data_IF_018884301911
#
_entry.id   IF_018884301911
#
_cell.length_a   1.000
_cell.length_b   1.000
_cell.length_c   1.000
_cell.angle_alpha   90.00
_cell.angle_beta   90.00
_cell.angle_gamma   90.00
#
_symmetry.space_group_name_H-M   'P 1'
#
loop_
_entity.id
_entity.type
_entity.pdbx_description
1 polymer ?
#
# COMPACT_ATOMS: atom_id res chain seq x y z
N UNK A 1 -3.36 24.61 19.05
CA UNK A 1 -2.86 25.02 17.87
C UNK A 1 -3.25 24.89 16.52
N UNK A 2 -3.53 26.32 15.83
CA UNK A 2 -4.27 26.23 14.94
C UNK A 2 -3.63 25.90 13.24
N UNK A 3 -2.37 26.24 13.03
CA UNK A 3 -1.97 25.42 12.11
C UNK A 3 -1.72 23.83 12.15
N UNK A 4 -1.74 22.92 13.17
CA UNK A 4 -1.48 21.77 13.11
C UNK A 4 -2.97 20.73 13.56
N UNK A 5 -3.66 21.15 12.57
CA UNK A 5 -5.12 20.01 12.70
C UNK A 5 -4.57 18.91 11.66
N UNK A 6 -5.05 17.29 12.55
CA UNK A 6 -5.46 16.35 11.61
C UNK A 6 -6.03 15.65 12.17
N UNK A 7 -7.10 15.61 10.91
CA UNK A 7 -8.21 15.18 10.63
C UNK A 7 -7.69 13.55 10.46
N UNK A 8 -8.44 12.64 11.69
CA UNK A 8 -8.01 11.63 12.08
C UNK A 8 -8.92 10.55 11.31
N UNK A 9 -9.77 10.85 10.54
CA UNK A 9 -10.62 10.49 10.06
C UNK A 9 -10.65 10.54 8.56
N UNK A 10 -10.06 11.50 8.31
CA UNK A 10 -9.51 11.82 7.01
C UNK A 10 -7.90 11.24 6.70
N UNK A 11 -7.58 10.63 7.54
CA UNK A 11 -6.28 10.08 7.91
C UNK A 11 -6.46 8.73 7.25
N UNK A 12 -7.16 8.14 8.45
CA UNK A 12 -7.98 6.70 7.93
C UNK A 12 -7.92 6.32 6.71
N UNK A 13 -9.66 6.99 5.97
CA UNK A 13 -9.60 6.88 4.75
C UNK A 13 -8.39 7.00 3.98
N UNK A 14 -6.94 7.52 4.14
CA UNK A 14 -5.88 7.76 3.12
C UNK A 14 -5.11 6.42 2.99
N UNK A 15 -5.17 5.70 4.49
CA UNK A 15 -4.80 4.62 5.04
C UNK A 15 -5.04 3.16 4.60
N UNK A 16 -6.79 3.83 4.68
CA UNK A 16 -7.29 2.30 3.61
C UNK A 16 -7.19 2.27 2.11
N UNK A 17 -7.46 4.04 1.38
CA UNK A 17 -7.41 3.99 0.06
C UNK A 17 -5.84 3.22 -0.46
N UNK A 18 -4.86 3.66 0.52
CA UNK A 18 -3.42 2.76 0.40
C UNK A 18 -3.66 1.60 -0.11
N UNK A 19 -4.01 1.49 1.05
CA UNK A 19 -3.97 -0.64 1.44
C UNK A 19 -4.77 -1.38 0.13
N UNK A 20 -6.12 -0.25 -0.52
CA UNK A 20 -6.56 -0.59 -1.60
C UNK A 20 -6.20 -0.63 -3.17
N UNK A 21 -5.26 0.38 -3.00
CA UNK A 21 -4.25 0.84 -3.87
C UNK A 21 -3.17 -0.30 -3.96
N UNK A 22 -2.82 -0.69 -3.03
CA UNK A 22 -2.08 -1.96 -3.13
C UNK A 22 -2.63 -3.31 -3.76
N UNK A 23 -3.78 -3.50 -3.53
CA UNK A 23 -4.16 -4.70 -3.71
C UNK A 23 -4.33 -4.74 -5.06
N UNK A 24 -5.01 -3.71 -5.68
CA UNK A 24 -5.07 -2.82 -6.86
C UNK A 24 -3.46 -3.18 -8.17
N UNK A 25 -2.57 -3.03 -7.57
CA UNK A 25 -0.89 -3.44 -8.05
C UNK A 25 -1.27 -4.58 -8.18
N UNK A 26 -1.40 -5.13 -6.73
CA UNK A 26 -1.32 -7.02 -6.87
C UNK A 26 -1.88 -7.36 -7.99
N UNK A 27 -2.93 -7.34 -8.53
CA UNK A 27 -3.74 -7.67 -9.23
C UNK A 27 -3.47 -7.49 -10.97
N UNK A 28 -2.98 -6.13 -10.67
CA UNK A 28 -1.72 -5.99 -12.17
C UNK A 28 -0.81 -6.39 -12.42
N UNK A 29 -0.18 -6.72 -11.25
CA UNK A 29 1.23 -8.23 -11.24
C UNK A 29 0.93 -9.17 -12.05
N UNK A 30 -0.57 -9.81 -11.05
CA UNK A 30 -0.93 -11.01 -12.11
C UNK A 30 -1.36 -11.19 -13.08
N UNK A 31 -1.40 -9.56 -13.36
CA UNK A 31 -2.21 -9.57 -15.02
C UNK A 31 -0.75 -9.34 -16.02
N UNK A 32 0.82 -9.19 -15.80
CA UNK A 32 1.49 -8.77 -16.41
C UNK A 32 2.22 -10.18 -16.21
N UNK A 33 2.04 -10.69 -15.18
CA UNK A 33 2.69 -12.28 -15.55
C UNK A 33 2.54 -13.54 -16.29
N UNK A 34 0.81 -13.12 -16.06
CA UNK A 34 0.04 -13.91 -17.38
C UNK A 34 -0.15 -13.90 -18.47
N UNK A 35 0.46 -12.53 -18.74
CA UNK A 35 0.72 -11.97 -20.33
C UNK A 35 1.97 -12.47 -20.58
N UNK A 36 2.85 -12.53 -19.83
CA UNK A 36 4.03 -12.84 -20.27
C UNK A 36 4.42 -14.15 -20.59
N UNK A 37 3.72 -15.14 -19.23
CA UNK A 37 3.57 -16.02 -20.04
C UNK A 37 3.17 -16.43 -20.84
N UNK A 38 2.14 -15.84 -21.48
CA UNK A 38 1.38 -16.38 -23.32
C UNK A 38 2.20 -15.89 -24.18
N UNK A 39 2.69 -14.85 -23.44
CA UNK A 39 3.96 -14.26 -24.74
C UNK A 39 5.42 -15.15 -24.70
N UNK A 40 5.55 -16.52 -23.71
CA UNK A 40 6.29 -17.13 -23.40
C UNK A 40 6.11 -18.17 -24.55
N UNK A 41 4.98 -18.58 -24.82
CA UNK A 41 4.08 -19.94 -25.43
C UNK A 41 4.38 -19.84 -26.36
N UNK A 42 4.92 -18.62 -27.20
CA UNK A 42 5.03 -17.93 -29.17
C UNK A 42 6.58 -17.98 -29.64
N UNK A 43 6.91 -17.02 -28.04
CA UNK A 43 8.45 -16.47 -28.52
C UNK A 43 9.46 -17.91 -27.87
N UNK A 44 10.17 -18.32 -28.25
CA UNK A 44 10.94 -18.95 -27.92
C UNK A 44 12.79 -18.70 -28.68
N UNK A 45 13.47 -18.95 -28.01
CA UNK A 45 15.19 -18.80 -27.96
C UNK A 45 15.49 -18.34 -26.79
N UNK A 46 17.04 -18.26 -27.00
CA UNK A 46 17.88 -17.13 -25.91
C UNK A 46 17.45 -15.81 -25.40
N UNK A 47 17.20 -15.49 -26.44
CA UNK A 47 16.21 -13.68 -25.84
C UNK A 47 15.09 -13.98 -25.21
N UNK A 48 14.17 -14.69 -25.63
CA UNK A 48 13.06 -14.81 -25.15
C UNK A 48 13.30 -15.45 -23.77
N UNK A 49 13.85 -16.56 -23.47
CA UNK A 49 14.28 -16.66 -21.99
C UNK A 49 15.08 -15.72 -21.14
N UNK A 50 16.25 -14.50 -21.58
CA UNK A 50 17.01 -13.67 -21.28
C UNK A 50 15.78 -12.47 -20.62
N UNK A 51 14.51 -12.42 -21.82
CA UNK A 51 13.81 -11.51 -21.23
C UNK A 51 12.69 -11.93 -20.35
N UNK A 52 12.55 -13.16 -19.98
CA UNK A 52 11.42 -13.69 -18.86
C UNK A 52 12.46 -13.74 -17.99
N UNK A 53 13.91 -14.03 -17.74
CA UNK A 53 14.01 -13.99 -16.69
C UNK A 53 14.80 -12.48 -15.98
N UNK A 54 14.75 -11.70 -16.65
CA UNK A 54 14.48 -10.37 -16.35
C UNK A 54 12.82 -9.77 -15.58
N UNK A 55 11.99 -10.26 -16.27
CA UNK A 55 10.44 -9.74 -15.68
C UNK A 55 10.10 -10.70 -14.76
N UNK A 56 10.88 -11.84 -14.53
CA UNK A 56 10.62 -12.36 -13.33
C UNK A 56 11.37 -11.94 -12.26
N UNK A 57 12.24 -11.17 -12.03
CA UNK A 57 13.25 -10.26 -11.40
C UNK A 57 12.19 -9.16 -10.92
N UNK A 58 11.87 -8.32 -12.37
CA UNK A 58 11.09 -6.90 -11.52
C UNK A 58 9.68 -7.70 -11.05
N UNK A 59 8.88 -8.68 -11.45
CA UNK A 59 8.05 -9.26 -10.32
C UNK A 59 7.90 -9.62 -8.94
N UNK A 60 9.17 -9.92 -8.75
CA UNK A 60 9.99 -9.97 -7.37
C UNK A 60 9.60 -8.57 -6.80
N UNK A 61 10.78 -7.59 -6.94
CA UNK A 61 10.26 -6.44 -7.07
C UNK A 61 9.20 -5.68 -6.82
N UNK A 62 8.14 -5.71 -7.76
CA UNK A 62 6.72 -5.29 -7.55
C UNK A 62 6.05 -5.38 -6.60
N UNK A 63 6.12 -7.00 -5.96
CA UNK A 63 5.71 -8.05 -4.91
C UNK A 63 5.67 -6.84 -3.65
N UNK A 64 7.44 -6.80 -3.43
CA UNK A 64 8.09 -6.31 -2.65
C UNK A 64 7.88 -4.73 -2.43
N UNK A 65 7.95 -4.34 -3.24
CA UNK A 65 6.94 -2.48 -3.27
C UNK A 65 5.36 -2.70 -2.96
N UNK A 66 4.54 -3.51 -3.33
CA UNK A 66 3.37 -3.50 -3.62
C UNK A 66 3.05 -4.49 -1.61
N UNK A 67 3.79 -5.15 -1.35
CA UNK A 67 3.54 -5.07 0.34
C UNK A 67 3.59 -3.97 1.36
N UNK A 68 5.41 -3.29 0.68
CA UNK A 68 5.52 -1.86 1.79
C UNK A 68 4.36 -1.09 1.24
N UNK A 69 3.41 -0.92 0.25
CA UNK A 69 2.32 0.50 0.42
C UNK A 69 1.25 -0.54 0.97
N UNK A 70 0.96 -1.52 1.11
CA UNK A 70 -0.08 -2.37 2.13
C UNK A 70 0.01 -1.96 3.42
N UNK A 71 1.91 -2.01 3.80
CA UNK A 71 2.16 -1.92 5.38
C UNK A 71 2.14 -0.16 5.80
N UNK A 72 2.84 0.52 4.61
CA UNK A 72 2.45 2.04 4.84
C UNK A 72 0.77 2.08 4.92
N UNK A 73 0.14 1.71 4.13
CA UNK A 73 -1.23 2.06 4.18
C UNK A 73 -2.30 1.45 5.58
N UNK A 74 -1.65 0.35 6.31
CA UNK A 74 -1.93 -0.11 7.58
C UNK A 74 -1.43 1.25 8.55
N UNK A 75 -0.06 1.26 8.67
CA UNK A 75 0.66 2.11 9.35
C UNK A 75 -0.32 4.03 9.60
N UNK A 76 -0.46 3.75 8.16
CA UNK A 76 -1.28 5.24 8.31
C UNK A 76 -2.58 5.37 9.06
N UNK A 77 -3.27 3.62 9.02
CA UNK A 77 -4.79 4.14 9.57
C UNK A 77 -4.30 3.37 11.20
N UNK A 78 -3.26 3.03 11.39
CA UNK A 78 -3.35 2.88 12.76
C UNK A 78 -2.80 3.83 13.37
N UNK A 79 -1.80 4.81 12.87
CA UNK A 79 -1.63 6.40 13.67
C UNK A 79 -2.70 6.98 13.82
N UNK A 80 -3.42 6.94 12.63
CA UNK A 80 -4.48 7.89 12.79
C UNK A 80 -5.50 7.08 13.92
N UNK A 81 -5.76 6.45 14.32
CA UNK A 81 -6.57 5.51 15.05
C UNK A 81 -5.86 6.08 16.71
N UNK A 82 -4.55 6.08 16.74
CA UNK A 82 -4.05 6.49 17.43
C UNK A 82 -3.88 7.54 17.93
N UNK A 83 -4.15 8.79 17.07
CA UNK A 83 -3.91 10.23 16.91
C UNK A 83 -5.41 10.29 18.02
N UNK A 84 -6.90 9.89 17.12
CA UNK A 84 -7.65 9.96 17.48
C UNK A 84 -8.02 9.87 19.38
N UNK A 85 -7.99 8.59 19.62
CA UNK A 85 -7.25 7.97 21.11
C UNK A 85 -7.06 8.80 21.44
N UNK A 86 -6.16 9.73 21.20
CA UNK A 86 -5.15 10.88 22.30
C UNK A 86 -6.14 12.05 22.48
N UNK A 87 -6.68 11.92 20.99
CA UNK A 87 -7.46 13.32 21.10
C UNK A 87 -8.45 13.74 22.34
N UNK A 88 -9.25 12.19 22.05
CA UNK A 88 -10.17 11.78 23.15
C UNK A 88 -9.76 11.68 24.19
N UNK A 89 -8.52 11.40 25.11
CA UNK A 89 -7.73 11.48 26.31
C UNK A 89 -7.55 12.96 26.76
N UNK A 90 -7.27 13.96 25.64
CA UNK A 90 -6.74 14.97 26.09
C UNK A 90 -8.48 15.94 26.13
N UNK A 91 -9.45 15.55 25.51
CA UNK A 91 -10.71 16.30 25.69
C UNK A 91 -11.00 16.09 26.76
N UNK A 92 -11.02 14.69 27.62
CA UNK A 92 -11.55 14.42 28.46
C UNK A 92 -10.61 14.86 29.64
N UNK A 93 -9.49 14.79 30.14
CA UNK A 93 -8.61 15.45 30.66
C UNK A 93 -9.02 16.62 30.93
N UNK A 94 -9.07 17.81 29.75
CA UNK A 94 -9.53 19.06 29.68
C UNK A 94 -10.64 19.45 30.41
N UNK A 95 -11.94 18.26 30.12
CA UNK A 95 -13.17 18.36 30.82
C UNK A 95 -13.32 18.14 32.43
N UNK A 96 -12.53 17.46 33.44
CA UNK A 96 -12.25 17.19 34.08
C UNK A 96 -11.59 17.95 34.82
N UNK A 97 -10.48 19.31 34.59
CA UNK A 97 -9.78 19.73 35.42
C UNK A 97 -11.23 21.65 35.65
N UNK A 98 -12.07 21.20 34.99
CA UNK A 98 -13.03 22.61 34.72
C UNK A 98 -14.20 21.95 35.14
#
# INVERSE_FOLDING_TARGET
MSGLHVDAGSMNSQGLNTVSNAESFANEISNLSSNVDSLMSIWRGMAATTFKEAVDEQIINLNSFRELLTLLGEKISEGARHFDETEEENASMASNLF
#
